data_IF_455925965761
#
_entry.id   IF_455925965761
#
_cell.length_a   1.000
_cell.length_b   1.000
_cell.length_c   1.000
_cell.angle_alpha   90.00
_cell.angle_beta   90.00
_cell.angle_gamma   90.00
#
_symmetry.space_group_name_H-M   'P 1'
#
loop_
_entity.id
_entity.type
_entity.pdbx_description
1 polymer ?
#
# COMPACT_ATOMS: atom_id res chain seq x y z
N UNK A 1 11.00 -32.06 -3.23
CA UNK A 1 11.79 -30.55 -2.69
C UNK A 1 11.52 -30.94 -1.74
N UNK A 2 12.95 -30.56 -0.46
CA UNK A 2 12.62 -30.22 0.83
C UNK A 2 12.10 -29.19 1.31
N UNK A 3 11.04 -29.18 1.93
CA UNK A 3 10.62 -27.68 2.19
C UNK A 3 11.33 -26.91 3.13
N UNK A 4 12.29 -25.44 2.59
CA UNK A 4 12.94 -25.15 3.73
C UNK A 4 12.31 -23.73 3.95
N UNK A 5 13.00 -23.27 5.27
CA UNK A 5 12.34 -22.25 6.56
C UNK A 5 13.42 -21.46 6.06
N UNK A 6 13.09 -20.23 5.85
CA UNK A 6 13.77 -19.14 5.57
C UNK A 6 13.44 -17.58 6.74
N UNK A 7 14.53 -17.45 7.08
CA UNK A 7 14.47 -16.20 8.44
C UNK A 7 14.54 -14.89 8.29
N UNK A 8 13.88 -13.61 8.45
CA UNK A 8 14.30 -12.13 7.79
C UNK A 8 14.04 -11.35 8.96
N UNK A 9 14.83 -10.49 8.61
CA UNK A 9 14.03 -9.29 9.91
C UNK A 9 12.81 -9.04 9.25
N UNK A 10 11.99 -8.69 10.57
CA UNK A 10 10.75 -8.12 10.75
C UNK A 10 10.20 -7.56 9.34
N UNK A 11 9.07 -8.21 8.74
CA UNK A 11 8.47 -7.17 7.38
C UNK A 11 7.60 -6.37 8.08
N UNK A 12 7.95 -4.75 7.50
CA UNK A 12 6.87 -3.94 7.57
C UNK A 12 6.33 -3.59 6.57
N UNK A 13 4.74 -3.27 6.30
CA UNK A 13 3.91 -3.12 5.45
C UNK A 13 3.97 -1.36 5.78
N UNK A 14 4.11 -0.66 5.14
CA UNK A 14 3.95 0.56 5.11
C UNK A 14 3.09 1.14 4.86
N UNK A 15 1.45 0.77 4.33
CA UNK A 15 0.30 0.70 3.48
C UNK A 15 -0.85 -0.26 2.92
N UNK A 16 -1.46 0.09 4.46
CA UNK A 16 -2.85 -0.71 4.71
C UNK A 16 -3.80 -0.56 5.54
N UNK A 17 -5.25 -0.30 4.78
CA UNK A 17 -6.50 0.19 4.98
C UNK A 17 -7.18 -0.70 6.45
N UNK A 18 -7.13 -0.36 7.26
CA UNK A 18 -8.09 -0.95 8.46
C UNK A 18 -8.98 0.37 8.80
N UNK A 19 -10.06 -0.30 8.53
CA UNK A 19 -11.62 0.58 8.34
C UNK A 19 -11.96 0.81 9.35
N UNK A 20 -11.23 0.76 10.75
CA UNK A 20 -12.01 1.06 12.05
C UNK A 20 -11.21 2.20 12.03
N UNK A 21 -11.96 3.27 13.02
CA UNK A 21 -12.82 3.05 13.16
C UNK A 21 -13.52 3.94 11.76
N UNK A 22 -15.24 3.29 11.51
CA UNK A 22 -15.93 4.02 10.00
C UNK A 22 -16.51 3.05 9.72
N UNK A 23 -15.73 1.64 9.39
CA UNK A 23 -16.55 0.43 8.70
C UNK A 23 -16.13 -0.53 9.16
N UNK A 24 -16.72 -0.92 9.92
CA UNK A 24 -15.61 -2.48 10.83
C UNK A 24 -16.15 -3.69 10.00
N UNK A 25 -17.27 -3.99 8.89
CA UNK A 25 -18.14 -4.58 8.49
C UNK A 25 -16.98 -5.46 7.32
N UNK A 26 -16.32 -3.95 6.88
CA UNK A 26 -14.60 -4.38 5.80
C UNK A 26 -13.82 -5.02 6.60
N UNK A 27 -13.46 -4.65 7.48
CA UNK A 27 -12.05 -4.67 8.41
C UNK A 27 -12.04 -4.28 9.90
N UNK A 28 -12.14 -4.81 10.46
CA UNK A 28 -11.49 -4.11 12.16
C UNK A 28 -10.32 -4.33 12.58
N UNK A 29 -9.95 -3.73 13.05
CA UNK A 29 -8.40 -3.65 13.42
C UNK A 29 -7.76 -5.28 14.12
N UNK A 30 -8.53 -5.68 15.09
CA UNK A 30 -8.21 -6.67 15.07
C UNK A 30 -8.50 -7.94 14.09
N UNK A 31 -8.97 -7.83 12.62
CA UNK A 31 -8.83 -8.70 11.84
C UNK A 31 -8.06 -8.22 11.39
N UNK A 32 -7.64 -6.91 10.87
CA UNK A 32 -6.62 -6.66 10.21
C UNK A 32 -5.13 -7.21 10.69
N UNK A 33 -4.62 -6.98 12.09
CA UNK A 33 -3.85 -7.39 12.80
C UNK A 33 -3.25 -8.88 12.75
N UNK A 34 -4.68 -9.62 12.47
CA UNK A 34 -4.68 -10.80 12.62
C UNK A 34 -4.34 -11.16 11.24
N UNK A 35 -4.93 -10.79 10.36
CA UNK A 35 -4.26 -10.81 8.25
C UNK A 35 -2.89 -10.22 8.39
N UNK A 36 -2.59 -9.78 8.88
CA UNK A 36 -1.24 -9.16 9.32
C UNK A 36 0.14 -9.75 9.59
N UNK A 37 -0.41 -10.95 10.52
CA UNK A 37 0.70 -11.52 11.58
C UNK A 37 0.55 -12.86 10.68
N UNK A 38 -1.21 -13.08 9.84
CA UNK A 38 -1.08 -14.42 9.15
C UNK A 38 0.28 -14.40 7.62
N UNK A 39 -0.06 -12.73 7.43
CA UNK A 39 0.89 -12.88 6.34
C UNK A 39 2.60 -12.33 6.29
N UNK A 40 2.60 -12.76 7.97
CA UNK A 40 4.31 -12.31 8.18
C UNK A 40 4.44 -11.27 8.12
N UNK A 41 3.96 -10.16 8.83
CA UNK A 41 4.56 -8.68 8.77
C UNK A 41 4.37 -8.37 10.08
N UNK A 42 5.80 -8.29 10.53
CA UNK A 42 6.18 -8.21 11.81
C UNK A 42 5.15 -6.25 12.26
N UNK A 43 5.39 -5.59 11.39
CA UNK A 43 4.35 -4.49 11.57
C UNK A 43 4.13 -3.56 10.28
N UNK A 44 2.67 -3.04 10.59
CA UNK A 44 2.46 -2.38 9.78
C UNK A 44 1.84 -0.74 10.44
N UNK A 45 1.68 -0.01 8.67
CA UNK A 45 1.41 1.30 8.82
C UNK A 45 0.21 1.28 8.41
N UNK A 46 -0.88 1.86 9.22
CA UNK A 46 -2.57 2.10 8.85
C UNK A 46 -2.27 3.81 8.23
N UNK A 47 -3.13 3.83 6.83
CA UNK A 47 -3.66 5.00 6.39
C UNK A 47 -4.60 5.72 7.48
N UNK A 48 -4.73 7.23 7.56
CA UNK A 48 -5.42 7.96 7.88
C UNK A 48 -6.71 7.77 7.33
N UNK A 49 -7.33 7.74 6.48
CA UNK A 49 -8.51 7.63 5.83
C UNK A 49 -9.62 6.93 6.62
N UNK A 50 -9.64 6.79 8.02
CA UNK A 50 -11.04 6.12 8.58
C UNK A 50 -11.81 7.67 8.38
N UNK A 51 -13.05 7.04 9.38
CA UNK A 51 -14.36 7.69 9.41
C UNK A 51 -14.16 7.90 11.64
N UNK A 52 -14.09 9.02 11.65
CA UNK A 52 -13.28 10.20 11.58
C UNK A 52 -11.99 9.99 10.95
N UNK A 53 -11.15 10.71 9.99
CA UNK A 53 -10.11 10.62 9.76
C UNK A 53 -8.86 11.40 10.94
N UNK A 54 -7.44 9.97 10.59
CA UNK A 54 -6.69 10.76 11.69
C UNK A 54 -6.20 12.21 11.25
N UNK A 55 -6.57 13.35 12.17
CA UNK A 55 -6.18 14.54 11.95
C UNK A 55 -5.92 15.28 13.22
N UNK A 56 -5.84 14.55 14.20
CA UNK A 56 -5.78 14.91 15.37
C UNK A 56 -4.77 14.33 16.57
N UNK A 57 -4.34 15.02 17.15
CA UNK A 57 -3.46 14.14 18.53
C UNK A 57 -4.10 12.87 18.68
N UNK A 58 -5.35 13.36 19.44
CA UNK A 58 -6.15 12.56 20.03
C UNK A 58 -6.53 11.22 19.46
N UNK A 59 -6.96 11.26 18.00
CA UNK A 59 -7.12 10.36 16.68
C UNK A 59 -5.81 9.41 16.84
N UNK A 60 -4.36 9.97 16.58
CA UNK A 60 -3.35 9.08 16.76
C UNK A 60 -3.08 8.32 18.01
N UNK A 61 -3.25 9.11 19.18
CA UNK A 61 -2.60 8.43 20.42
C UNK A 61 -3.92 7.19 20.41
N UNK A 62 -5.18 7.66 20.17
CA UNK A 62 -6.18 6.25 20.40
C UNK A 62 -6.41 4.90 19.35
N UNK A 63 -5.65 5.79 18.29
CA UNK A 63 -5.34 4.51 17.43
C UNK A 63 -4.55 3.69 17.54
N UNK A 64 -3.19 4.30 17.94
CA UNK A 64 -1.88 3.10 18.55
C UNK A 64 -2.34 2.47 19.65
N UNK A 65 -3.19 2.96 20.86
CA UNK A 65 -3.20 2.50 22.23
C UNK A 65 -4.02 1.51 22.04
N UNK A 66 -5.52 2.10 21.38
CA UNK A 66 -6.60 1.00 21.70
C UNK A 66 -6.34 -0.54 20.70
N UNK A 67 -5.42 -0.30 20.40
CA UNK A 67 -4.46 -1.22 19.13
C UNK A 67 -3.67 -2.49 20.02
N UNK A 68 -2.89 -1.63 21.10
CA UNK A 68 -2.04 -2.40 21.34
C UNK A 68 -2.47 -3.39 22.50
N UNK A 69 -3.53 -3.32 22.97
CA UNK A 69 -4.50 -3.68 24.07
C UNK A 69 -5.23 -5.10 23.99
N UNK A 70 -5.66 -5.39 22.43
CA UNK A 70 -6.72 -5.94 21.99
C UNK A 70 -6.19 -6.95 21.27
N UNK A 71 -4.70 -6.72 20.74
CA UNK A 71 -3.64 -8.40 19.82
C UNK A 71 -3.43 -8.61 21.01
N UNK A 72 -3.44 -10.04 21.13
CA UNK A 72 -2.67 -11.27 21.15
C UNK A 72 -1.65 -11.61 19.87
N UNK A 73 -1.52 -10.84 19.10
CA UNK A 73 -0.95 -10.75 17.75
C UNK A 73 0.50 -10.25 18.14
N UNK A 74 1.53 -10.63 17.27
CA UNK A 74 2.69 -10.10 17.54
C UNK A 74 3.02 -8.71 16.77
N UNK A 75 2.32 -8.74 15.75
CA UNK A 75 2.51 -7.58 14.51
C UNK A 75 2.41 -6.03 15.44
N UNK A 76 2.83 -5.04 15.24
CA UNK A 76 3.28 -3.52 15.81
C UNK A 76 1.96 -3.07 14.99
N UNK A 77 1.45 -2.33 15.19
CA UNK A 77 0.51 -1.45 14.38
C UNK A 77 1.09 0.41 14.72
N UNK A 78 1.55 0.51 13.80
CA UNK A 78 1.46 2.33 13.32
C UNK A 78 0.50 2.66 12.78
N UNK A 79 0.58 4.06 13.34
CA UNK A 79 -0.66 5.05 12.20
C UNK A 79 -0.03 6.16 11.45
N UNK A 80 -0.14 6.65 10.49
CA UNK A 80 0.03 7.42 9.31
C UNK A 80 -1.26 8.68 10.55
N UNK A 81 -1.26 10.05 9.92
CA UNK A 81 -1.94 11.07 10.19
C UNK A 81 -1.92 11.93 9.08
N UNK A 82 -3.14 12.66 8.88
CA UNK A 82 -3.26 13.46 8.03
C UNK A 82 -2.42 14.54 7.38
N UNK A 83 -2.56 14.86 5.71
CA UNK A 83 -1.65 16.30 5.68
C UNK A 83 -2.85 17.18 5.73
N UNK A 84 -3.77 17.26 5.29
CA UNK A 84 -4.99 18.12 6.13
C UNK A 84 -6.10 17.56 6.48
N UNK A 85 -6.38 18.56 6.91
CA UNK A 85 -7.57 18.60 8.09
C UNK A 85 -8.91 18.26 7.49
N UNK A 86 -9.58 16.97 8.22
CA UNK A 86 -10.32 16.17 7.48
C UNK A 86 -10.15 15.72 5.78
N UNK A 87 -8.69 15.23 5.41
CA UNK A 87 -8.09 14.83 4.51
C UNK A 87 -9.36 15.73 3.42
N UNK A 88 -9.33 16.87 3.21
CA UNK A 88 -10.22 17.64 2.42
C UNK A 88 -9.18 18.75 1.33
N UNK A 89 -7.73 18.24 1.54
CA UNK A 89 -7.11 19.13 0.47
C UNK A 89 -6.87 20.56 0.43
N UNK A 90 -7.61 21.31 1.75
CA UNK A 90 -7.89 22.92 1.77
C UNK A 90 -6.95 23.56 2.95
N UNK A 91 -6.89 22.74 3.94
CA UNK A 91 -5.74 23.32 4.92
C UNK A 91 -4.87 22.36 5.61
N UNK A 92 -3.95 22.51 5.76
CA UNK A 92 -2.37 21.92 6.70
C UNK A 92 -3.29 21.62 7.86
N UNK A 93 -3.16 20.48 8.30
CA UNK A 93 -2.81 20.29 9.53
C UNK A 93 -2.46 19.84 10.25
N UNK A 94 -2.51 19.89 12.08
CA UNK A 94 -1.46 20.83 12.97
C UNK A 94 -0.62 19.25 13.34
N UNK A 95 0.34 19.37 12.00
CA UNK A 95 1.59 18.58 11.61
C UNK A 95 2.42 18.45 12.63
N UNK A 96 2.74 19.04 13.43
CA UNK A 96 3.72 19.56 14.54
C UNK A 96 3.24 18.80 15.90
N UNK A 97 1.92 18.63 16.08
CA UNK A 97 1.26 18.08 17.27
C UNK A 97 0.53 16.57 16.94
N UNK A 98 0.30 16.44 15.45
CA UNK A 98 0.34 15.13 15.43
C UNK A 98 1.66 13.91 15.18
N UNK A 99 2.76 14.82 14.39
CA UNK A 99 3.82 14.14 14.96
C UNK A 99 4.57 13.83 16.42
N UNK A 100 4.19 14.90 17.27
CA UNK A 100 4.38 14.37 18.91
C UNK A 100 3.61 13.82 19.52
N UNK A 101 2.41 13.48 18.52
CA UNK A 101 1.04 12.32 19.32
C UNK A 101 1.98 11.08 18.80
N UNK A 102 2.86 11.09 18.01
CA UNK A 102 3.62 9.30 17.54
C UNK A 102 3.21 9.08 15.64
N UNK A 103 2.42 9.82 14.90
CA UNK A 103 2.35 9.80 13.55
C UNK A 103 3.78 9.26 13.17
N UNK A 104 3.13 8.02 12.40
CA UNK A 104 4.64 7.73 11.63
C UNK A 104 5.34 8.56 10.39
N UNK A 105 4.23 8.87 9.70
CA UNK A 105 4.29 9.71 8.72
C UNK A 105 3.14 10.61 8.52
N UNK A 106 2.99 11.55 6.81
CA UNK A 106 2.09 12.03 6.99
C UNK A 106 1.56 11.76 5.45
N UNK A 107 -0.05 11.42 5.02
CA UNK A 107 -0.59 11.19 3.87
C UNK A 107 -2.04 11.97 4.26
N UNK A 108 -2.44 12.17 2.82
CA UNK A 108 -4.06 11.72 2.42
C UNK A 108 -4.78 10.78 1.97
N UNK A 109 -3.89 9.94 1.92
CA UNK A 109 -3.66 8.90 1.06
C UNK A 109 -5.73 8.33 0.78
N UNK A 110 -5.92 7.95 -0.08
CA UNK A 110 -6.97 7.63 -1.13
C UNK A 110 -7.97 9.08 -1.40
N UNK A 111 -6.90 10.12 -1.54
CA UNK A 111 -6.90 11.21 -1.79
C UNK A 111 -5.58 11.72 -2.37
N UNK A 112 -6.10 13.11 -3.14
CA UNK A 112 -4.77 14.10 -3.27
C UNK A 112 -4.28 15.26 -3.21
N UNK A 113 -3.77 16.47 -2.51
CA UNK A 113 -3.62 17.33 -2.13
C UNK A 113 -3.46 18.17 -3.44
N UNK A 114 -4.27 18.44 -4.57
CA UNK A 114 -4.53 19.05 -5.11
C UNK A 114 -3.70 20.41 -5.39
N UNK A 115 -4.06 21.79 -4.26
CA UNK A 115 -3.75 22.54 -4.14
C UNK A 115 -2.07 22.88 -3.73
N UNK A 116 -1.22 23.43 -4.85
CA UNK A 116 0.06 23.12 -4.90
C UNK A 116 0.64 24.22 -3.34
N UNK A 117 -0.29 25.43 -2.85
CA UNK A 117 0.20 26.18 -2.19
C UNK A 117 0.06 25.31 -0.75
N UNK A 118 -1.07 24.52 -0.60
CA UNK A 118 -1.43 23.43 0.40
C UNK A 118 -0.56 22.39 0.63
N UNK A 119 -0.39 22.57 -0.39
CA UNK A 119 1.37 20.89 -0.40
C UNK A 119 2.46 21.69 0.15
N UNK A 120 2.81 22.60 -0.47
CA UNK A 120 4.16 23.29 -0.71
C UNK A 120 4.14 23.76 1.16
N UNK A 121 3.12 24.30 1.78
CA UNK A 121 3.14 24.72 3.20
C UNK A 121 3.41 23.42 3.78
N UNK A 122 2.50 21.83 3.24
CA UNK A 122 2.62 21.31 4.38
C UNK A 122 4.25 20.03 3.94
N UNK A 123 4.44 20.10 2.77
CA UNK A 123 6.09 19.31 2.70
C UNK A 123 7.13 20.28 3.67
N UNK A 124 6.83 21.33 3.64
CA UNK A 124 8.11 22.56 4.23
C UNK A 124 7.62 22.41 6.22
N UNK A 125 6.63 22.30 6.16
CA UNK A 125 6.55 22.03 7.56
C UNK A 125 6.79 19.93 7.94
N UNK A 126 6.71 19.18 7.33
CA UNK A 126 6.98 17.98 7.21
C UNK A 126 8.71 17.68 7.49
N UNK A 127 9.12 18.93 5.94
CA UNK A 127 10.70 18.35 5.79
C UNK A 127 11.46 19.32 7.65
N UNK A 128 11.09 20.41 7.91
CA UNK A 128 11.32 20.69 9.26
C UNK A 128 11.40 20.01 10.45
N UNK A 129 10.26 19.00 10.42
CA UNK A 129 9.84 17.98 11.41
C UNK A 129 11.00 16.46 11.12
N UNK A 130 11.72 16.63 9.97
CA UNK A 130 11.91 15.52 9.25
C UNK A 130 11.57 14.27 9.47
N UNK A 131 10.26 14.26 8.69
CA UNK A 131 9.18 13.24 8.64
C UNK A 131 8.90 12.88 7.16
N UNK A 132 8.06 12.11 6.02
CA UNK A 132 8.11 11.77 4.80
C UNK A 132 6.79 12.81 4.58
N UNK A 133 6.31 12.81 3.66
CA UNK A 133 5.38 13.22 3.00
C UNK A 133 4.86 12.21 2.28
N UNK A 134 3.82 10.98 2.00
CA UNK A 134 3.25 10.30 1.38
C UNK A 134 2.51 10.59 0.54
N UNK A 135 2.32 10.43 -0.51
CA UNK A 135 1.04 10.72 -1.65
C UNK A 135 0.44 9.62 -2.54
N UNK A 136 -0.77 9.40 -2.43
CA UNK A 136 -1.40 9.06 -3.25
C UNK A 136 -1.88 9.99 -4.50
N UNK A 137 -0.98 9.70 -5.74
CA UNK A 137 -0.14 10.38 -6.69
C UNK A 137 -1.38 10.09 -7.87
N UNK A 138 -2.58 10.61 -7.83
CA UNK A 138 -3.46 10.63 -8.85
C UNK A 138 -4.27 11.64 -8.84
N UNK A 139 -4.24 12.87 -9.41
CA UNK A 139 -4.25 13.89 -10.01
C UNK A 139 -6.42 14.09 -10.11
N UNK A 140 -6.69 14.45 -9.60
CA UNK A 140 -8.63 14.31 -10.04
C UNK A 140 -8.86 14.89 -10.45
N UNK A 141 -7.92 16.50 -11.81
CA UNK A 141 -8.31 16.99 -12.60
C UNK A 141 -8.21 16.12 -13.78
N UNK A 142 -7.31 15.41 -13.81
CA UNK A 142 -6.68 14.46 -15.20
C UNK A 142 -7.73 12.95 -14.91
N UNK A 143 -8.21 12.62 -13.78
CA UNK A 143 -8.20 11.44 -13.91
C UNK A 143 -10.03 11.39 -14.63
N UNK A 144 -10.73 13.04 -14.59
CA UNK A 144 -11.73 12.88 -15.35
C UNK A 144 -13.15 12.47 -15.10
N UNK A 145 -13.81 11.47 -13.97
CA UNK A 145 -14.26 10.38 -13.85
C UNK A 145 -14.16 9.31 -14.62
N UNK A 146 -12.76 8.41 -14.66
CA UNK A 146 -12.44 7.62 -14.99
C UNK A 146 -12.46 6.65 -14.65
N UNK A 147 -12.08 5.21 -14.86
CA UNK A 147 -12.49 4.25 -13.82
C UNK A 147 -11.53 2.67 -13.88
N UNK A 148 -10.70 3.52 -15.01
CA UNK A 148 -10.19 2.16 -15.55
C UNK A 148 -8.87 2.21 -16.74
N UNK A 149 -8.04 1.71 -16.65
CA UNK A 149 -6.99 1.86 -17.81
C UNK A 149 -7.73 1.56 -19.14
N UNK A 150 -6.84 1.86 -20.12
CA UNK A 150 -7.08 1.81 -21.80
C UNK A 150 -6.62 -0.08 -22.02
N UNK A 151 -8.21 -0.54 -21.93
CA UNK A 151 -8.01 -2.16 -22.00
C UNK A 151 -9.12 -2.90 -22.41
N UNK A 152 -9.11 -4.39 -22.87
CA UNK A 152 -9.91 -4.98 -23.35
C UNK A 152 -11.27 -4.88 -22.89
N UNK A 153 -11.60 -4.84 -21.54
CA UNK A 153 -12.46 -5.00 -20.50
C UNK A 153 -13.50 -3.30 -21.20
N UNK A 154 -12.28 -2.50 -20.43
CA UNK A 154 -13.28 -1.01 -20.32
C UNK A 154 -13.98 -0.78 -22.33
N UNK A 155 -13.34 -0.96 -23.33
CA UNK A 155 -13.24 -1.05 -24.58
C UNK A 155 -14.95 -1.94 -24.49
N UNK A 156 -14.54 -2.92 -24.51
CA UNK A 156 -16.26 -3.56 -24.31
C UNK A 156 -16.78 -3.16 -23.78
N UNK A 157 -17.04 -2.67 -22.43
CA UNK A 157 -18.04 -1.72 -21.44
C UNK A 157 -18.22 -0.65 -21.53
N UNK A 158 -17.20 0.26 -22.63
CA UNK A 158 -17.34 1.73 -22.77
C UNK A 158 -17.17 2.37 -21.86
N UNK A 159 -16.39 1.71 -21.09
CA UNK A 159 -15.77 2.60 -19.71
C UNK A 159 -15.23 3.72 -19.50
N UNK A 160 -14.88 4.72 -18.60
CA UNK A 160 -14.34 6.06 -18.80
C UNK A 160 -12.63 5.59 -18.36
N UNK A 161 -11.84 5.80 -19.14
CA UNK A 161 -10.56 5.77 -19.16
C UNK A 161 -9.82 6.85 -18.19
N UNK A 162 -8.87 6.14 -17.65
CA UNK A 162 -8.03 6.34 -16.66
C UNK A 162 -6.74 6.98 -17.45
N UNK A 163 -6.04 7.84 -17.58
CA UNK A 163 -4.73 8.12 -18.24
C UNK A 163 -3.72 8.28 -17.48
N UNK A 164 -1.95 7.68 -17.98
CA UNK A 164 -1.36 8.13 -17.48
C UNK A 164 -0.81 9.20 -16.99
N UNK A 165 -1.06 10.47 -17.35
CA UNK A 165 -1.07 11.51 -17.04
C UNK A 165 -2.01 11.97 -15.41
N UNK A 166 -3.00 11.12 -14.97
CA UNK A 166 -3.32 11.17 -13.94
C UNK A 166 -2.42 11.40 -12.40
N UNK A 167 -1.02 9.85 -12.90
CA UNK A 167 -0.58 9.65 -11.91
C UNK A 167 0.62 10.37 -12.37
N UNK A 168 1.34 10.72 -13.31
CA UNK A 168 2.75 11.28 -13.47
C UNK A 168 2.99 12.71 -13.59
N UNK A 169 1.42 13.44 -13.56
CA UNK A 169 1.58 15.28 -13.51
C UNK A 169 1.32 15.17 -11.86
N UNK A 170 0.98 14.20 -11.30
CA UNK A 170 1.15 14.43 -9.35
C UNK A 170 2.42 14.40 -9.09
N UNK A 171 3.22 13.07 -9.52
CA UNK A 171 4.46 12.65 -9.55
C UNK A 171 5.42 14.48 -9.75
N UNK A 172 5.26 14.57 -11.48
CA UNK A 172 6.18 15.81 -11.63
C UNK A 172 5.75 17.03 -10.71
N UNK A 173 4.93 16.97 -10.42
CA UNK A 173 3.79 18.57 -9.05
C UNK A 173 5.14 18.09 -8.13
N UNK A 174 4.91 16.79 -7.33
CA UNK A 174 5.53 16.52 -6.06
C UNK A 174 7.07 16.81 -6.15
N UNK A 175 7.42 16.20 -7.08
CA UNK A 175 9.31 16.37 -7.36
C UNK A 175 9.51 17.58 -7.58
N UNK A 176 8.81 18.57 -8.02
CA UNK A 176 8.76 20.21 -8.18
C UNK A 176 9.87 20.53 -6.85
N UNK A 177 7.80 20.81 -5.77
CA UNK A 177 7.85 20.71 -4.34
C UNK A 177 9.20 20.13 -3.47
N UNK A 178 9.48 19.00 -3.50
CA UNK A 178 10.59 18.30 -3.32
C UNK A 178 11.88 18.89 -3.12
N UNK A 179 11.90 19.79 -4.49
CA UNK A 179 13.33 20.41 -4.87
C UNK A 179 13.03 21.78 -4.06
N UNK A 180 11.80 22.32 -4.36
CA UNK A 180 11.76 23.68 -3.35
C UNK A 180 11.95 23.66 -1.59
N UNK A 181 11.51 22.77 -1.16
CA UNK A 181 11.54 22.44 0.24
C UNK A 181 12.63 21.51 0.41
N UNK A 182 12.61 20.78 -0.18
CA UNK A 182 13.87 19.68 0.65
C UNK A 182 13.12 18.21 1.22
N UNK A 183 11.63 18.35 0.89
CA UNK A 183 11.02 17.94 1.73
C UNK A 183 11.42 16.10 1.40
N UNK A 184 11.28 15.28 2.51
CA UNK A 184 11.12 13.35 1.99
C UNK A 184 9.90 13.40 1.55
N UNK A 185 9.78 12.81 0.16
CA UNK A 185 8.90 12.09 -0.67
C UNK A 185 8.76 10.78 -0.52
N UNK A 186 7.03 10.39 -0.34
CA UNK A 186 7.39 8.97 -0.76
C UNK A 186 6.29 8.54 -1.77
N UNK A 187 6.13 8.30 -2.62
CA UNK A 187 4.84 7.97 -4.00
C UNK A 187 4.44 6.23 -4.15
N UNK A 188 3.27 6.52 -3.21
CA UNK A 188 2.72 5.89 -2.45
C UNK A 188 2.37 4.78 -4.11
N UNK A 189 2.08 3.37 -3.84
CA UNK A 189 1.42 2.68 -5.21
C UNK A 189 2.19 3.11 -7.02
N UNK A 190 2.88 3.01 -7.25
CA UNK A 190 2.84 3.64 -8.89
C UNK A 190 2.14 2.33 -9.79
N UNK A 191 2.13 3.00 -10.32
CA UNK A 191 0.69 2.22 -11.54
C UNK A 191 1.78 2.06 -13.23
N UNK A 192 2.45 3.06 -13.05
CA UNK A 192 3.00 3.19 -14.46
C UNK A 192 4.64 3.31 -14.92
N UNK A 193 5.39 2.79 -16.07
CA UNK A 193 5.85 2.99 -15.60
C UNK A 193 6.55 4.17 -16.40
N UNK A 194 6.02 5.53 -16.82
CA UNK A 194 6.58 6.84 -16.83
C UNK A 194 6.48 7.29 -15.49
N UNK A 195 5.74 7.02 -14.27
CA UNK A 195 5.81 7.24 -13.03
C UNK A 195 7.29 6.52 -12.31
N UNK A 196 7.11 5.58 -12.61
CA UNK A 196 8.56 4.92 -12.43
C UNK A 196 10.11 5.52 -12.95
N UNK A 197 9.56 5.83 -14.21
CA UNK A 197 10.87 6.53 -14.90
C UNK A 197 11.18 8.18 -13.89
N UNK A 198 9.85 8.53 -13.62
CA UNK A 198 10.15 10.12 -12.74
C UNK A 198 10.38 9.95 -11.89
N UNK A 199 10.72 8.59 -10.97
CA UNK A 199 10.94 8.89 -9.64
C UNK A 199 12.45 8.72 -9.33
N UNK A 200 12.93 7.35 -10.38
CA UNK A 200 14.28 6.91 -11.04
C UNK A 200 15.13 8.39 -11.43
N UNK A 201 14.95 9.12 -11.96
CA UNK A 201 15.32 10.04 -12.32
C UNK A 201 15.35 11.10 -11.34
N UNK A 202 14.58 11.44 -10.70
CA UNK A 202 15.02 11.94 -8.94
C UNK A 202 15.49 11.48 -8.20
N UNK A 203 15.58 10.35 -7.91
CA UNK A 203 16.66 9.42 -7.19
C UNK A 203 17.96 9.84 -7.85
N UNK A 204 18.38 9.89 -9.33
CA UNK A 204 19.70 9.77 -9.79
C UNK A 204 20.03 11.20 -9.57
N UNK A 205 19.35 12.12 -9.50
CA UNK A 205 19.03 13.90 -9.15
C UNK A 205 19.83 14.06 -7.40
N UNK A 206 19.59 12.74 -6.69
CA UNK A 206 19.94 12.83 -5.57
C UNK A 206 19.12 13.73 -4.43
N UNK A 207 17.24 13.43 -5.10
CA UNK A 207 16.14 13.91 -4.55
C UNK A 207 16.33 12.81 -3.43
N UNK A 208 15.31 13.36 -2.01
CA UNK A 208 15.22 12.81 -0.89
C UNK A 208 13.30 11.63 -1.50
N UNK A 209 13.85 11.12 -2.37
CA UNK A 209 12.25 10.63 -2.57
C UNK A 209 12.27 8.95 -2.78
N UNK A 210 11.40 8.45 -2.40
CA UNK A 210 10.90 6.75 -2.26
C UNK A 210 9.86 6.49 -2.75
N UNK A 211 9.74 5.24 -3.36
CA UNK A 211 8.28 5.01 -3.87
C UNK A 211 7.94 3.49 -3.75
N UNK A 212 6.85 3.01 -3.95
CA UNK A 212 6.10 1.24 -3.55
C UNK A 212 5.43 1.15 -4.76
N UNK A 213 5.96 -0.43 -4.89
CA UNK A 213 4.83 -1.03 -5.83
C UNK A 213 4.06 -2.23 -4.98
N UNK A 214 3.28 -2.64 -5.46
CA UNK A 214 1.60 -3.51 -4.96
C UNK A 214 2.01 -4.85 -5.30
N UNK A 215 2.36 -5.90 -4.81
CA UNK A 215 1.70 -6.93 -5.43
C UNK A 215 0.58 -7.45 -6.69
N UNK A 216 -0.12 -6.16 -6.39
CA UNK A 216 -1.18 -6.52 -7.52
C UNK A 216 -1.15 -6.08 -8.78
N UNK A 217 0.25 -4.74 -8.78
CA UNK A 217 0.57 -4.25 -10.15
C UNK A 217 1.57 -5.02 -10.35
N UNK A 218 2.50 -5.59 -9.58
CA UNK A 218 3.52 -6.91 -9.95
C UNK A 218 3.21 -7.70 -11.14
N UNK A 219 1.84 -8.56 -10.43
CA UNK A 219 1.28 -9.68 -10.94
C UNK A 219 0.31 -9.17 -12.17
N UNK A 220 -0.68 -8.75 -12.38
CA UNK A 220 -1.70 -8.34 -13.03
C UNK A 220 -1.57 -7.27 -13.98
N UNK A 221 -2.41 -6.88 -14.72
CA UNK A 221 -1.94 -6.31 -15.86
C UNK A 221 -3.59 -5.95 -16.10
N UNK A 222 -4.45 -5.18 -16.58
CA UNK A 222 -5.56 -4.86 -17.37
C UNK A 222 -6.17 -5.67 -17.98
N UNK A 223 -5.31 -6.64 -18.80
CA UNK A 223 -5.37 -7.78 -20.01
C UNK A 223 -6.22 -8.79 -18.86
N UNK A 224 -5.47 -9.27 -17.58
CA UNK A 224 -6.01 -10.13 -16.61
C UNK A 224 -7.41 -10.18 -16.41
N UNK A 225 -7.75 -8.73 -16.44
CA UNK A 225 -9.24 -8.51 -15.98
C UNK A 225 -10.45 -9.16 -17.18
N UNK A 226 -11.57 -10.14 -16.13
CA UNK A 226 -12.00 -11.33 -16.71
C UNK A 226 -13.11 -10.32 -17.71
N UNK A 227 -13.09 -11.25 -19.00
CA UNK A 227 -14.05 -10.90 -19.80
C UNK A 227 -15.62 -11.66 -19.72
N UNK A 228 -16.72 -10.57 -20.09
CA UNK A 228 -17.62 -11.82 -20.24
C UNK A 228 -17.28 -12.90 -21.74
N UNK A 229 -17.99 -13.92 -20.74
CA UNK A 229 -18.23 -14.97 -22.42
C UNK A 229 -19.29 -14.63 -23.23
N UNK A 230 -19.02 -14.33 -24.57
CA UNK A 230 -20.36 -13.67 -25.46
C UNK A 230 -21.64 -14.76 -25.46
N UNK A 231 -21.28 -16.10 -24.96
CA UNK A 231 -21.95 -17.15 -24.92
C UNK A 231 -22.93 -17.44 -23.83
N UNK A 232 -22.71 -16.53 -22.78
CA UNK A 232 -23.64 -16.46 -21.57
C UNK A 232 -24.37 -14.77 -20.92
N UNK A 233 -25.43 -15.67 -21.74
CA UNK A 233 -26.42 -13.88 -21.79
C UNK A 233 -27.22 -14.06 -20.25
N UNK A 234 -26.94 -14.87 -19.52
CA UNK A 234 -27.97 -14.91 -18.24
C UNK A 234 -26.98 -14.43 -17.40
N UNK A 235 -25.11 -14.23 -17.43
CA UNK A 235 -24.58 -14.10 -16.25
C UNK A 235 -24.02 -12.59 -16.62
N UNK A 236 -24.63 -11.92 -16.53
CA UNK A 236 -23.75 -10.99 -16.85
C UNK A 236 -23.60 -10.08 -15.68
N UNK A 237 -24.47 -10.33 -14.85
CA UNK A 237 -24.75 -10.15 -13.22
C UNK A 237 -23.03 -11.01 -12.51
N UNK A 238 -22.52 -11.65 -12.61
CA UNK A 238 -21.72 -12.63 -12.09
C UNK A 238 -20.48 -12.46 -12.49
N UNK A 239 -20.33 -11.76 -14.06
CA UNK A 239 -19.20 -11.14 -14.81
C UNK A 239 -19.17 -9.68 -14.24
N UNK A 240 -19.53 -8.71 -13.96
CA UNK A 240 -19.48 -7.35 -13.64
C UNK A 240 -18.69 -7.79 -11.97
N UNK A 241 -19.22 -8.96 -11.48
CA UNK A 241 -19.09 -8.96 -9.76
C UNK A 241 -17.39 -9.37 -10.01
N UNK A 242 -16.77 -10.61 -11.07
CA UNK A 242 -15.53 -10.88 -11.16
C UNK A 242 -14.63 -9.93 -11.26
N UNK A 243 -14.76 -9.08 -12.71
CA UNK A 243 -14.22 -8.11 -12.64
C UNK A 243 -14.06 -6.94 -11.70
N UNK A 244 -14.85 -6.29 -10.95
CA UNK A 244 -14.74 -5.48 -9.67
C UNK A 244 -14.05 -6.18 -8.75
N UNK A 245 -13.48 -7.54 -8.82
CA UNK A 245 -12.44 -7.93 -7.79
C UNK A 245 -11.06 -7.17 -8.69
N UNK A 246 -10.65 -6.90 -9.41
CA UNK A 246 -9.82 -6.42 -10.23
C UNK A 246 -9.82 -4.76 -10.21
N UNK A 247 -10.61 -4.08 -9.58
CA UNK A 247 -10.97 -2.53 -9.32
C UNK A 247 -10.04 -1.97 -8.34
N UNK A 248 -8.73 -1.24 -8.77
CA UNK A 248 -8.13 -0.63 -7.87
C UNK A 248 -7.87 0.52 -8.16
N UNK A 249 -7.23 1.68 -7.15
CA UNK A 249 -6.93 3.14 -7.55
C UNK A 249 -5.13 3.26 -6.98
N UNK A 250 -4.39 3.36 -7.75
CA UNK A 250 -4.61 3.56 -9.22
C UNK A 250 -4.96 2.23 -9.52
N UNK A 251 -5.53 2.27 -11.21
CA UNK A 251 -5.91 1.52 -11.99
C UNK A 251 -4.71 0.14 -12.34
N UNK A 252 -4.83 -0.94 -12.38
CA UNK A 252 -3.79 -1.95 -13.63
C UNK A 252 -3.45 -1.44 -14.72
N UNK A 253 -2.41 -1.32 -14.54
CA UNK A 253 -1.34 -0.71 -15.79
C UNK A 253 -1.53 -2.07 -16.80
N UNK A 254 -0.61 -1.56 -17.84
CA UNK A 254 -0.51 -2.44 -19.20
C UNK A 254 1.04 -3.51 -18.37
N UNK A 255 0.77 -4.50 -20.21
CA UNK A 255 2.15 -5.31 -19.84
C UNK A 255 3.61 -4.49 -19.61
N UNK A 256 3.65 -3.57 -20.56
CA UNK A 256 4.85 -2.38 -20.48
C UNK A 256 5.34 -1.68 -18.82
N UNK A 257 3.77 -1.39 -18.72
CA UNK A 257 3.97 -0.59 -17.12
C UNK A 257 4.36 -1.75 -16.00
N UNK A 258 3.91 -3.24 -16.27
CA UNK A 258 3.93 -4.11 -15.01
C UNK A 258 5.81 -4.52 -15.48
N UNK A 259 6.23 -4.58 -16.66
CA UNK A 259 7.73 -5.04 -16.62
C UNK A 259 8.44 -3.72 -16.07
N UNK A 260 8.49 -2.41 -15.71
CA UNK A 260 9.24 -1.45 -15.79
C UNK A 260 9.14 -1.45 -13.98
N UNK A 261 7.60 -1.52 -13.66
CA UNK A 261 8.16 -1.87 -11.75
C UNK A 261 8.24 -2.66 -11.78
N UNK A 262 8.56 -4.12 -11.74
CA UNK A 262 8.75 -5.08 -11.85
C UNK A 262 10.93 -4.94 -11.76
N UNK A 263 10.90 -4.27 -13.26
CA UNK A 263 12.72 -3.84 -12.93
C UNK A 263 12.59 -2.61 -12.06
N UNK A 264 12.08 -1.59 -11.24
CA UNK A 264 12.76 -1.16 -10.82
C UNK A 264 12.76 -1.44 -8.76
N UNK A 265 11.89 -2.56 -8.65
CA UNK A 265 11.82 -3.24 -7.31
C UNK A 265 13.08 -4.09 -8.01
N UNK A 266 13.68 -4.87 -8.71
CA UNK A 266 14.65 -5.42 -9.04
C UNK A 266 16.17 -4.75 -8.66
N UNK A 267 16.22 -3.37 -9.20
CA UNK A 267 17.04 -2.22 -9.01
C UNK A 267 17.32 -1.71 -8.29
N UNK A 268 16.21 -1.97 -6.84
CA UNK A 268 15.90 -1.14 -5.69
C UNK A 268 15.39 0.35 -5.54
N UNK A 269 15.11 0.69 -6.61
CA UNK A 269 14.13 1.98 -6.82
C UNK A 269 12.71 1.86 -6.54
N UNK A 270 12.12 0.76 -5.91
CA UNK A 270 10.86 0.25 -5.61
C UNK A 270 11.23 -0.25 -4.13
N UNK A 271 10.05 -0.13 -3.31
CA UNK A 271 10.05 -1.14 -1.79
C UNK A 271 8.65 -2.00 -2.60
N UNK A 272 8.04 -2.76 -1.67
CA UNK A 272 6.95 -3.29 -1.31
C UNK A 272 6.02 -2.58 -0.65
N UNK A 273 4.77 -1.94 -0.54
CA UNK A 273 3.91 -2.49 -0.01
C UNK A 273 2.18 -3.28 -0.09
N UNK A 274 1.32 -3.43 0.62
CA UNK A 274 0.44 -4.35 -0.15
C UNK A 274 -1.04 -3.30 -0.84
N UNK A 275 -1.11 -1.84 0.28
CA UNK A 275 -2.36 -1.10 -0.28
C UNK A 275 -3.40 -2.20 0.22
N UNK A 276 -3.55 -3.25 0.91
CA UNK A 276 -4.44 -3.62 1.77
C UNK A 276 -5.97 -3.14 1.94
N UNK A 277 -6.49 -3.14 0.93
CA UNK A 277 -7.92 -2.18 1.20
C UNK A 277 -8.88 -2.96 0.97
N UNK A 278 -9.36 -3.17 2.43
CA UNK A 278 -10.90 -4.58 2.42
C UNK A 278 -12.01 -3.33 2.28
N UNK A 279 -13.19 -4.21 1.65
CA UNK A 279 -14.10 -3.62 0.73
C UNK A 279 -15.56 -4.69 1.11
N UNK A 280 -16.35 -4.11 1.87
CA UNK A 280 -17.60 -4.82 2.01
C UNK A 280 -18.11 -5.92 0.60
N UNK A 281 -18.69 -6.70 0.68
CA UNK A 281 -18.95 -7.75 -0.50
C UNK A 281 -19.92 -7.03 -1.56
N UNK A 282 -20.54 -6.25 -0.87
CA UNK A 282 -22.27 -5.31 -1.56
C UNK A 282 -21.18 -4.01 -1.83
N UNK A 283 -20.47 -3.55 -1.78
CA UNK A 283 -19.65 -2.33 -2.68
C UNK A 283 -18.81 -2.86 -3.61
N UNK A 284 -18.76 -4.20 -3.85
CA UNK A 284 -17.71 -4.77 -4.81
C UNK A 284 -18.84 -5.01 -5.77
N UNK A 285 -19.79 -5.65 -5.11
CA UNK A 285 -21.33 -6.51 -6.10
C UNK A 285 -22.05 -5.28 -6.93
N UNK A 286 -21.30 -3.87 -7.14
CA UNK A 286 -22.24 -2.52 -7.69
C UNK A 286 -21.95 -3.13 -9.31
N UNK A 287 -21.21 -3.22 -10.03
CA UNK A 287 -20.39 -3.68 -11.04
C UNK A 287 -18.91 -2.81 -11.47
N UNK A 288 -18.56 -3.16 -12.44
CA UNK A 288 -16.80 -2.21 -12.52
C UNK A 288 -17.15 -1.10 -12.20
N UNK A 289 -18.02 0.16 -12.80
CA UNK A 289 -17.95 1.37 -12.72
C UNK A 289 -18.18 2.08 -11.36
N UNK A 290 -18.96 1.37 -10.90
CA UNK A 290 -19.60 1.78 -9.47
C UNK A 290 -18.88 0.96 -8.35
N UNK A 291 -18.28 -0.01 -8.76
CA UNK A 291 -17.82 -0.80 -7.54
C UNK A 291 -16.27 -0.16 -6.75
N UNK A 292 -16.05 -0.22 -5.72
CA UNK A 292 -15.22 0.60 -5.06
C UNK A 292 -14.23 0.00 -5.31
N UNK A 293 -12.87 0.96 -4.79
CA UNK A 293 -11.46 0.67 -5.45
C UNK A 293 -10.51 -0.04 -4.05
N UNK A 294 -9.94 -1.28 -4.76
CA UNK A 294 -9.18 -1.69 -3.46
C UNK A 294 -9.58 -3.21 -3.71
N UNK A 295 -8.14 -3.90 -3.23
CA UNK A 295 -8.18 -5.62 -2.74
C UNK A 295 -7.42 -5.68 -1.69
N UNK A 296 -8.04 -6.86 -0.74
CA UNK A 296 -6.78 -7.52 0.00
C UNK A 296 -6.26 -8.01 -0.13
N UNK A 297 -4.48 -8.15 0.53
CA UNK A 297 -3.42 -7.84 0.26
C UNK A 297 -2.51 -8.51 0.82
N UNK A 298 -2.61 -8.14 2.23
CA UNK A 298 -1.50 -8.82 3.53
C UNK A 298 -1.53 -10.59 3.43
N UNK A 299 -2.70 -11.35 3.41
CA UNK A 299 -2.16 -12.72 3.42
C UNK A 299 -1.70 -13.14 1.87
N UNK A 300 -1.25 -12.46 1.07
CA UNK A 300 -1.44 -13.01 -0.22
C UNK A 300 0.01 -11.66 -0.83
N UNK A 301 0.54 -11.19 -0.06
CA UNK A 301 1.91 -10.11 -0.38
C UNK A 301 2.92 -11.37 -0.77
N UNK A 302 3.77 -12.19 0.54
CA UNK A 302 4.32 -12.77 0.44
C UNK A 302 4.56 -13.41 -0.41
N UNK A 303 3.83 -14.34 -1.00
CA UNK A 303 3.66 -15.26 -2.09
C UNK A 303 3.64 -15.17 -3.31
N UNK A 304 3.33 -14.12 -3.78
CA UNK A 304 3.27 -13.20 -5.13
C UNK A 304 4.48 -12.65 -5.36
N UNK A 305 4.92 -11.69 -4.46
CA UNK A 305 6.45 -10.93 -4.40
C UNK A 305 7.13 -11.99 -4.63
N UNK A 306 7.17 -12.72 -4.04
CA UNK A 306 7.96 -13.98 -4.13
C UNK A 306 8.09 -15.17 -5.43
N UNK A 307 6.85 -15.41 -5.94
CA UNK A 307 6.80 -16.17 -7.10
C UNK A 307 7.13 -14.97 -8.13
N UNK A 308 6.65 -13.93 -8.23
CA UNK A 308 6.67 -12.90 -9.56
C UNK A 308 8.42 -12.43 -9.43
N UNK A 309 9.24 -12.50 -8.26
CA UNK A 309 10.12 -11.10 -8.03
C UNK A 309 11.89 -12.52 -8.02
N UNK A 310 11.61 -13.33 -7.11
CA UNK A 310 12.37 -14.01 -6.52
C UNK A 310 12.21 -15.61 -8.19
N UNK A 311 11.41 -16.28 -7.93
CA UNK A 311 11.18 -17.26 -9.10
C UNK A 311 10.98 -16.98 -10.71
N UNK A 312 10.42 -15.68 -11.25
CA UNK A 312 9.94 -15.51 -12.48
C UNK A 312 11.36 -14.32 -12.94
N UNK A 313 11.21 -13.34 -12.13
CA UNK A 313 12.17 -12.06 -12.53
C UNK A 313 13.89 -12.37 -11.87
N UNK A 314 14.24 -13.21 -11.03
CA UNK A 314 15.08 -14.04 -11.11
C UNK A 314 16.25 -12.79 -10.01
N UNK A 315 15.04 -12.04 -9.21
CA UNK A 315 15.69 -11.38 -8.00
C UNK A 315 16.21 -12.21 -7.12
N UNK A 316 17.36 -12.13 -6.16
CA UNK A 316 18.14 -12.22 -5.19
C UNK A 316 17.27 -12.63 -3.83
N UNK A 317 16.75 -13.63 -3.13
CA UNK A 317 16.12 -13.52 -2.07
C UNK A 317 16.09 -12.78 -0.76
N UNK A 318 17.45 -12.15 -0.65
CA UNK A 318 18.10 -11.09 0.43
C UNK A 318 17.63 -9.72 -0.62
N UNK A 319 17.78 -9.26 -1.66
CA UNK A 319 17.05 -8.14 -2.08
C UNK A 319 15.54 -8.16 -1.92
N UNK A 320 14.54 -9.10 -2.30
CA UNK A 320 13.40 -9.82 -2.34
C UNK A 320 13.06 -9.17 -0.93
N UNK A 321 13.87 -9.86 0.21
CA UNK A 321 13.58 -9.51 1.46
C UNK A 321 13.89 -7.85 1.88
N UNK A 322 15.12 -7.30 1.56
CA UNK A 322 15.26 -5.78 1.90
C UNK A 322 13.93 -5.13 1.42
N UNK A 323 13.75 -5.17 0.43
CA UNK A 323 12.77 -4.50 -0.55
C UNK A 323 11.38 -4.50 0.53
N UNK A 324 10.76 -5.82 1.35
CA UNK A 324 10.17 -5.22 2.58
C UNK A 324 10.52 -4.99 3.84
N UNK A 325 11.55 -5.04 4.41
CA UNK A 325 12.17 -4.64 6.07
C UNK A 325 12.87 -2.77 6.11
N UNK A 326 14.24 -2.91 4.66
CA UNK A 326 14.62 -2.19 4.88
C UNK A 326 14.91 -1.08 4.36
N UNK A 327 14.14 -0.20 3.01
CA UNK A 327 13.60 0.78 2.81
C UNK A 327 11.66 1.09 3.26
N UNK A 328 11.30 -0.16 3.81
CA UNK A 328 10.32 0.38 4.37
C UNK A 328 10.80 1.47 6.19
N UNK A 329 11.49 0.51 6.74
CA UNK A 329 11.83 1.26 7.61
C UNK A 329 12.37 2.60 7.65
N UNK A 330 12.66 3.15 6.19
CA UNK A 330 13.47 4.28 6.18
C UNK A 330 12.41 5.46 6.31
N UNK A 331 10.93 4.81 5.75
CA UNK A 331 10.54 6.67 5.49
C UNK A 331 9.48 6.25 6.69
N UNK A 332 9.47 5.53 7.85
CA UNK A 332 8.19 5.64 8.92
C UNK A 332 8.87 5.56 10.33
N UNK A 333 8.68 7.30 10.80
CA UNK A 333 9.08 7.25 12.11
C UNK A 333 8.93 6.74 13.64
N UNK A 334 9.55 6.28 14.54
CA UNK A 334 9.19 5.68 15.72
C UNK A 334 9.32 6.25 16.81
N UNK A 335 9.09 6.54 17.68
CA UNK A 335 9.64 7.40 19.09
C UNK A 335 10.08 6.03 19.91
N UNK A 336 11.38 6.90 20.56
CA UNK A 336 11.63 6.41 21.35
C UNK A 336 11.04 6.22 22.67
N UNK A 337 10.08 6.71 22.78
CA UNK A 337 9.46 7.13 23.81
C UNK A 337 8.25 5.53 24.59
N UNK A 338 7.60 5.43 23.36
CA UNK A 338 6.75 4.56 22.91
C UNK A 338 7.06 2.68 23.27
N UNK A 339 8.05 2.87 22.67
CA UNK A 339 9.03 1.41 22.69
C UNK A 339 9.20 0.76 23.93
N UNK A 340 9.47 1.53 25.25
CA UNK A 340 10.04 1.92 26.37
C UNK A 340 11.67 1.40 26.26
N UNK A 341 12.34 2.32 25.05
CA UNK A 341 13.60 2.01 24.57
C UNK A 341 14.08 3.40 24.62
N UNK A 342 15.22 3.50 25.12
CA UNK A 342 15.95 4.92 24.99
C UNK A 342 16.76 4.62 24.34
N UNK A 343 17.13 5.79 23.35
CA UNK A 343 18.13 5.72 22.02
C UNK A 343 19.34 5.09 22.33
N UNK A 344 20.32 4.88 21.25
CA UNK A 344 21.51 4.25 21.28
C UNK A 344 22.90 4.54 22.17
N UNK A 345 22.32 5.54 23.00
CA UNK A 345 23.73 5.33 24.70
C UNK A 345 23.34 4.05 25.64
N UNK A 346 22.40 3.47 25.50
CA UNK A 346 22.19 2.83 26.64
C UNK A 346 22.21 1.23 25.96
N UNK A 347 22.89 0.78 25.08
CA UNK A 347 23.06 -0.44 24.30
C UNK A 347 22.48 -0.81 24.60
N UNK A 348 20.68 -1.05 24.78
CA UNK A 348 19.57 -1.43 24.33
C UNK A 348 19.60 -1.99 22.27
N UNK A 349 18.44 -2.91 21.71
CA UNK A 349 19.07 -2.67 21.04
C UNK A 349 17.36 -1.67 19.96
N UNK A 350 17.83 -1.22 18.81
CA UNK A 350 16.76 -0.25 18.05
C UNK A 350 15.27 -0.97 18.33
N UNK A 351 14.22 -0.29 18.30
CA UNK A 351 12.95 -0.92 17.69
C UNK A 351 13.10 -1.69 16.66
N UNK A 352 13.52 -1.70 15.45
CA UNK A 352 13.83 -2.44 14.72
C UNK A 352 13.67 -3.82 14.69
N UNK A 353 15.34 -3.79 15.65
CA UNK A 353 15.64 -4.96 16.31
C UNK A 353 14.93 -5.55 17.28
N UNK A 354 14.40 -5.17 17.87
CA UNK A 354 13.13 -5.94 18.51
C UNK A 354 11.96 -6.20 17.66
N UNK A 355 11.96 -6.09 16.53
CA UNK A 355 11.01 -6.68 15.93
C UNK A 355 10.43 -8.51 15.92
N UNK A 356 9.87 -8.87 15.69
CA UNK A 356 9.63 -10.54 15.64
C UNK A 356 10.18 -10.17 13.90
N UNK A 357 10.93 -11.72 14.04
CA UNK A 357 11.33 -12.45 12.22
C UNK A 357 10.61 -12.73 11.37
N UNK A 358 10.75 -12.64 10.42
CA UNK A 358 9.72 -12.88 9.66
C UNK A 358 10.29 -14.13 9.05
N UNK A 359 9.37 -15.25 9.21
CA UNK A 359 9.48 -16.72 8.42
C UNK A 359 9.06 -17.02 7.23
N UNK A 360 9.23 -17.71 6.31
CA UNK A 360 8.75 -17.83 4.85
C UNK A 360 9.18 -19.89 4.63
N UNK A 361 8.28 -20.37 4.50
CA UNK A 361 8.35 -21.55 3.72
C UNK A 361 8.29 -21.72 2.68
N UNK A 362 9.64 -22.35 1.87
CA UNK A 362 9.57 -22.23 0.23
C UNK A 362 9.73 -24.11 0.19
N UNK A 363 8.49 -24.41 -0.85
CA UNK A 363 8.44 -25.71 -0.98
C UNK A 363 7.55 -25.95 -1.73
N UNK A 364 6.38 -27.17 -1.52
CA UNK A 364 5.28 -27.40 -2.87
C UNK A 364 4.23 -25.74 -2.74
N UNK A 365 3.35 -26.53 -3.86
CA UNK A 365 2.67 -24.89 -4.31
C UNK A 365 1.47 -25.41 -3.55
N UNK A 366 0.89 -24.13 -2.66
CA UNK A 366 -0.39 -23.94 -2.29
C UNK A 366 -1.49 -23.19 -2.76
N UNK A 367 -2.53 -23.41 -3.26
CA UNK A 367 -3.50 -22.56 -3.52
C UNK A 367 -3.79 -21.70 -2.85
N UNK A 368 -4.00 -20.06 -3.50
CA UNK A 368 -4.80 -19.48 -2.73
C UNK A 368 -6.44 -19.69 -2.44
N UNK A 369 -6.29 -19.41 -0.77
CA UNK A 369 -7.65 -20.29 -0.36
C UNK A 369 -8.08 -19.02 0.47
N UNK A 370 -9.30 -18.23 -0.14
CA UNK A 370 -9.74 -16.63 -0.16
C UNK A 370 -10.55 -16.74 1.61
N UNK A 371 -11.47 -18.15 1.39
CA UNK A 371 -12.11 -18.38 2.54
C UNK A 371 -11.59 -19.06 3.72
N UNK A 372 -10.05 -18.89 3.83
CA UNK A 372 -9.43 -19.03 5.20
C UNK A 372 -9.15 -17.88 5.74
N UNK A 373 -8.78 -16.65 5.35
CA UNK A 373 -8.26 -15.62 5.20
C UNK A 373 -8.82 -14.88 7.31
N UNK A 374 -7.65 -14.17 7.38
CA UNK A 374 -8.03 -13.59 8.81
C UNK A 374 -8.87 -12.41 8.40
N UNK A 375 -8.71 -11.73 7.49
CA UNK A 375 -9.59 -10.29 7.38
C UNK A 375 -11.10 -10.46 6.77
N UNK A 376 -11.76 -10.25 7.31
CA UNK A 376 -13.50 -9.80 7.42
C UNK A 376 -13.82 -10.03 5.64
N UNK A 377 -13.11 -9.30 4.37
CA UNK A 377 -13.10 -8.76 3.56
C UNK A 377 -13.02 -9.99 2.95
N UNK A 378 -13.38 -10.23 1.35
CA UNK A 378 -12.91 -11.34 0.78
C UNK A 378 -12.92 -10.62 -0.69
N UNK A 379 -12.69 -9.36 -0.96
CA UNK A 379 -12.30 -8.40 -2.26
C UNK A 379 -10.79 -9.12 -2.86
N UNK A 380 -10.91 -9.77 -3.22
CA UNK A 380 -9.78 -11.02 -3.81
C UNK A 380 -9.31 -11.67 -4.94
N UNK A 381 -8.65 -11.36 -5.90
CA UNK A 381 -8.76 -11.90 -7.23
C UNK A 381 -8.16 -13.22 -7.31
N UNK A 382 -6.94 -13.43 -6.60
CA UNK A 382 -6.08 -14.47 -6.45
C UNK A 382 -6.50 -16.01 -6.12
N UNK A 383 -8.01 -15.94 -6.18
CA UNK A 383 -8.36 -17.31 -5.33
C UNK A 383 -8.03 -18.25 -6.17
N UNK A 384 -7.40 -19.66 -5.89
CA UNK A 384 -6.97 -20.57 -6.65
C UNK A 384 -5.54 -20.97 -7.27
N UNK A 385 -4.76 -19.31 -7.57
CA UNK A 385 -3.72 -19.35 -7.81
C UNK A 385 -2.37 -19.77 -7.02
N UNK A 386 -1.28 -20.65 -7.02
CA UNK A 386 -0.53 -21.11 -6.84
C UNK A 386 0.58 -20.76 -6.82
N UNK A 387 1.71 -21.03 -5.29
CA UNK A 387 2.13 -20.30 -4.90
C UNK A 387 3.43 -20.93 -4.21
N UNK A 388 4.51 -21.18 -4.42
CA UNK A 388 5.40 -21.71 -3.29
C UNK A 388 5.93 -21.39 -1.99
N UNK A 389 5.99 -19.94 -1.88
CA UNK A 389 6.44 -19.09 -0.77
C UNK A 389 5.62 -18.90 0.08
N UNK A 390 5.32 -19.15 1.22
CA UNK A 390 4.29 -18.62 2.36
C UNK A 390 4.54 -18.65 3.72
N UNK A 391 4.17 -17.20 4.56
CA UNK A 391 4.77 -17.39 5.85
C UNK A 391 4.38 -18.60 6.43
N UNK A 392 5.72 -18.64 7.50
CA UNK A 392 5.32 -19.74 8.02
C UNK A 392 4.33 -19.45 9.24
N UNK A 393 3.69 -20.40 9.91
CA UNK A 393 3.20 -20.05 10.77
C UNK A 393 3.42 -20.53 12.55
#
# INVERSE_FOLDING_TARGET
MNDRVLEFPGFIDVHVHFRDPGVPEAETTASGLAASARGGFAAVVTMPNTTPAIDTPSAVRGHTIEQSEQSNNRTILLTSACITKGRLGREVADLEALAEAGAAFFTDDGSYVADDKVMEEAMTRIAALNMVACQHAMDPAEQRGGVIRDCPLARKLGLPIISVETETKAIRRDLSLVRETGCRLHVQHISTAEGVQLVRDAQREGLPVTAEATPHHLLLTCDDIPLADPADNSRLSLITHRSSLYKMAPPLGNREDRAELRKAVKDGVLMFATDHAPHPAVKKSLGFAASANGIIGLETAIPITYGVMVEEEGMSVEKWAEAWWKLPRDIVRVRSAECGVRSAECGMPSFWEQLRKTRVEVGAERAVDVSSFASLSRNCPYHGMKFRCWPAT
#
